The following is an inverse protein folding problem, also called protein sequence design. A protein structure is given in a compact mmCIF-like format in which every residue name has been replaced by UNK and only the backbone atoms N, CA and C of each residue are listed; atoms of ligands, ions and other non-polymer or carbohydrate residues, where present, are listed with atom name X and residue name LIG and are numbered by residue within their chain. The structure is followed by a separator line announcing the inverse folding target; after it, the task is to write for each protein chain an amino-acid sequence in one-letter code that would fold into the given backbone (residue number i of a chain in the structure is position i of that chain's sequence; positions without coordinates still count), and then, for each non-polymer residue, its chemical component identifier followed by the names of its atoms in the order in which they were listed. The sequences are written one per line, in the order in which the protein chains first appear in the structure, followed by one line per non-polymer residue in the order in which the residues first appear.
data_IF_080098336419
#
_entry.id   IF_080098336419
#
_cell.length_a   1.000
_cell.length_b   1.000
_cell.length_c   1.000
_cell.angle_alpha   90.00
_cell.angle_beta   90.00
_cell.angle_gamma   90.00
#
_symmetry.space_group_name_H-M   'P 1'
#
loop_
_entity.id
_entity.type
_entity.pdbx_description
1 polymer ?
#
# COMPACT_ATOMS: atom_id res chain seq x y z
N UNK A 1 -21.18 -8.20 -1.13
CA UNK A 1 -20.69 -6.90 -0.47
C UNK A 1 -20.33 -7.74 0.98
N UNK A 2 -19.51 -8.00 1.30
CA UNK A 2 -19.06 -7.95 3.07
C UNK A 2 -19.81 -6.95 4.13
N UNK A 3 -20.45 -7.27 4.84
CA UNK A 3 -21.20 -6.53 6.06
C UNK A 3 -19.59 -6.02 6.64
N UNK A 4 -20.11 -4.75 6.96
CA UNK A 4 -18.72 -3.91 8.32
C UNK A 4 -18.40 -4.98 8.71
N UNK A 5 -19.14 -5.76 9.86
CA UNK A 5 -18.69 -6.32 11.06
C UNK A 5 -17.71 -7.43 10.34
N UNK A 6 -18.21 -8.31 9.37
CA UNK A 6 -17.00 -9.37 8.76
C UNK A 6 -15.83 -8.64 7.86
N UNK A 7 -15.69 -7.42 7.31
CA UNK A 7 -14.75 -6.37 6.81
C UNK A 7 -13.64 -5.93 8.10
N UNK A 8 -14.19 -5.34 9.24
CA UNK A 8 -13.64 -5.48 10.30
C UNK A 8 -12.74 -6.50 11.50
N UNK A 9 -13.32 -7.51 11.16
CA UNK A 9 -12.77 -8.73 11.66
C UNK A 9 -11.72 -9.29 10.99
N UNK A 10 -11.86 -9.10 9.43
CA UNK A 10 -10.77 -9.12 8.63
C UNK A 10 -9.63 -8.29 8.57
N UNK A 11 -9.91 -6.99 8.22
CA UNK A 11 -8.97 -6.21 8.67
C UNK A 11 -7.71 -6.49 9.95
N UNK A 12 -8.45 -6.76 11.42
CA UNK A 12 -7.95 -6.81 12.23
C UNK A 12 -7.02 -8.16 12.60
N UNK A 13 -7.93 -8.97 11.58
CA UNK A 13 -6.83 -10.49 11.61
C UNK A 13 -5.73 -10.12 10.83
N UNK A 14 -6.08 -9.58 9.90
CA UNK A 14 -4.78 -9.06 9.23
C UNK A 14 -3.84 -8.24 9.64
N UNK A 15 -3.95 -7.72 10.60
CA UNK A 15 -3.57 -6.31 11.29
C UNK A 15 -2.52 -7.46 12.50
N UNK A 16 -3.15 -7.96 12.73
CA UNK A 16 -2.38 -9.09 13.54
C UNK A 16 -1.42 -9.85 12.68
N UNK A 17 -1.54 -10.70 12.12
CA UNK A 17 -0.73 -11.12 10.80
C UNK A 17 0.83 -10.42 11.11
N UNK A 18 0.40 -9.01 10.59
CA UNK A 18 1.62 -8.15 10.20
C UNK A 18 2.00 -7.37 11.24
N UNK A 19 1.93 -7.73 12.48
CA UNK A 19 1.85 -7.23 14.05
C UNK A 19 3.23 -6.78 14.10
N UNK A 20 4.59 -7.33 13.62
CA UNK A 20 6.12 -6.47 13.69
C UNK A 20 5.41 -5.71 12.80
N UNK A 21 5.29 -5.22 12.11
CA UNK A 21 5.71 -4.17 10.84
C UNK A 21 4.37 -3.13 10.52
N UNK A 22 3.08 -4.01 11.31
CA UNK A 22 1.99 -2.64 10.64
C UNK A 22 2.22 -1.96 12.57
N UNK A 23 1.79 -0.58 12.70
CA UNK A 23 1.30 0.10 13.59
C UNK A 23 0.04 -0.51 13.77
N UNK A 24 -0.46 -1.33 15.08
CA UNK A 24 -1.65 -1.03 15.46
C UNK A 24 -2.79 -0.17 15.47
N UNK A 25 -3.94 -0.33 15.04
CA UNK A 25 -5.10 0.73 15.38
C UNK A 25 -6.07 0.08 15.90
N UNK A 26 -7.22 0.59 16.74
CA UNK A 26 -8.18 0.05 17.32
C UNK A 26 -9.03 0.56 16.15
N UNK A 27 -10.01 -0.82 16.97
CA UNK A 27 -11.35 -1.37 15.99
C UNK A 27 -12.37 -0.22 15.68
N UNK A 28 -11.74 0.61 16.77
CA UNK A 28 -12.95 2.32 16.44
C UNK A 28 -12.36 3.31 15.53
N UNK A 29 -10.92 3.21 15.20
CA UNK A 29 -10.76 3.72 14.20
C UNK A 29 -11.29 3.08 13.04
N UNK A 30 -10.76 1.78 12.73
CA UNK A 30 -11.09 1.19 11.03
C UNK A 30 -12.77 1.06 11.37
N UNK A 31 -13.36 1.12 12.33
CA UNK A 31 -15.00 1.56 11.96
C UNK A 31 -15.32 2.86 11.10
N UNK A 32 -14.65 4.01 11.71
CA UNK A 32 -14.79 5.19 11.30
C UNK A 32 -14.11 5.11 9.80
N UNK A 33 -13.13 4.46 9.52
CA UNK A 33 -12.33 4.51 8.06
C UNK A 33 -13.65 3.79 6.93
N UNK A 34 -14.34 2.65 7.49
CA UNK A 34 -14.97 1.84 6.58
C UNK A 34 -16.38 2.91 6.15
N UNK A 35 -16.78 3.22 7.35
CA UNK A 35 -18.00 4.23 7.04
C UNK A 35 -17.55 5.75 6.17
N UNK A 36 -16.25 5.86 6.55
CA UNK A 36 -16.21 7.37 5.80
C UNK A 36 -15.52 6.69 3.92
N UNK A 37 -15.75 5.75 3.77
CA UNK A 37 -15.64 4.80 2.70
C UNK A 37 -13.91 5.06 2.18
N UNK A 38 -12.90 5.08 3.24
CA UNK A 38 -11.37 4.97 3.30
C UNK A 38 -10.37 3.82 3.43
N UNK A 39 -11.39 2.58 3.41
CA UNK A 39 -10.97 1.41 2.81
C UNK A 39 -11.27 0.66 1.59
N UNK A 40 -9.79 0.68 0.64
CA UNK A 40 -9.97 -0.15 -0.05
C UNK A 40 -9.71 -1.59 -0.03
N UNK A 41 -10.37 -2.87 -0.46
CA UNK A 41 -10.00 -3.96 -0.47
C UNK A 41 -10.15 -4.76 -2.04
N UNK A 42 -9.01 -5.92 -2.02
CA UNK A 42 -9.02 -6.43 -2.87
C UNK A 42 -9.67 -7.80 -2.63
N UNK A 43 -9.93 -8.44 -3.87
CA UNK A 43 -10.31 -10.25 -3.62
C UNK A 43 -9.82 -11.21 -4.35
N UNK A 44 -10.06 -12.35 -3.88
CA UNK A 44 -9.58 -13.18 -4.70
C UNK A 44 -10.20 -14.65 -4.42
N UNK A 45 -10.84 -15.15 -5.77
CA UNK A 45 -11.82 -16.36 -5.42
C UNK A 45 -12.65 -15.79 -4.53
N UNK A 46 -13.53 -14.86 -4.94
CA UNK A 46 -14.74 -13.93 -3.88
C UNK A 46 -14.32 -14.03 -2.82
N UNK A 47 -13.23 -14.02 -2.07
CA UNK A 47 -12.71 -13.92 -0.53
C UNK A 47 -11.75 -12.80 -0.57
N UNK A 48 -11.92 -11.81 0.38
CA UNK A 48 -11.17 -10.83 0.87
C UNK A 48 -9.64 -11.19 0.91
N UNK A 49 -8.83 -10.50 0.23
CA UNK A 49 -7.53 -10.67 0.01
C UNK A 49 -6.74 -9.61 0.53
N UNK A 50 -7.29 -8.69 0.76
CA UNK A 50 -6.27 -7.12 1.05
C UNK A 50 -6.98 -6.11 1.42
N UNK A 51 -6.44 -5.27 1.63
CA UNK A 51 -7.24 -3.63 1.94
C UNK A 51 -5.74 -2.44 2.01
N UNK A 52 -6.60 -1.52 1.68
CA UNK A 52 -5.48 -0.41 1.27
C UNK A 52 -6.26 0.84 2.32
N UNK A 53 -6.02 1.47 3.39
CA UNK A 53 -6.28 2.21 4.24
C UNK A 53 -5.66 4.02 3.71
N UNK A 54 -6.81 4.48 3.34
CA UNK A 54 -6.36 5.73 3.16
C UNK A 54 -6.87 6.95 3.68
N UNK A 55 -6.82 8.55 3.60
CA UNK A 55 -7.11 9.61 4.08
C UNK A 55 -8.06 10.24 2.94
N UNK A 56 -8.83 11.63 3.30
CA UNK A 56 -8.99 12.00 2.35
C UNK A 56 -8.76 12.33 0.95
N UNK A 57 -9.69 12.29 -0.10
CA UNK A 57 -9.52 13.03 -1.47
C UNK A 57 -9.48 14.08 -0.96
N UNK A 58 -8.90 15.03 -1.75
CA UNK A 58 -9.55 16.60 -1.76
C UNK A 58 -8.43 17.50 -2.74
N UNK A 59 -9.50 17.78 -3.65
CA UNK A 59 -8.45 19.04 -4.17
C UNK A 59 -7.44 19.27 -4.10
N UNK A 60 -6.23 19.98 -4.82
CA UNK A 60 -5.13 20.42 -4.25
C UNK A 60 -3.99 19.97 -2.76
N UNK A 61 -4.73 18.66 -2.87
CA UNK A 61 -4.12 17.93 -1.92
C UNK A 61 -4.05 16.76 -2.14
N UNK A 62 -2.26 16.03 -1.77
CA UNK A 62 -1.58 14.17 -1.32
C UNK A 62 -2.88 13.85 -1.14
N UNK A 63 -3.66 12.79 -1.09
CA UNK A 63 -3.54 11.22 -0.59
C UNK A 63 -2.45 10.40 0.30
N UNK A 64 -2.67 10.54 1.45
CA UNK A 64 -1.95 9.85 2.47
C UNK A 64 -2.80 8.66 2.38
N UNK A 65 -1.70 7.34 2.43
CA UNK A 65 -1.91 6.17 2.57
C UNK A 65 -1.40 5.61 4.09
N UNK A 66 -2.49 5.14 4.72
CA UNK A 66 -1.80 4.78 6.05
C UNK A 66 -0.88 3.56 6.63
N UNK A 67 -1.96 2.50 5.44
CA UNK A 67 -2.04 1.00 5.90
C UNK A 67 -2.26 0.61 4.32
N UNK A 68 -1.43 -0.42 3.99
CA UNK A 68 -1.82 -1.36 2.60
C UNK A 68 -1.07 -2.67 2.93
N UNK A 69 -2.19 -3.56 2.90
CA UNK A 69 -2.20 -5.17 3.41
C UNK A 69 -2.45 -5.78 2.48
N UNK A 70 -1.83 -6.96 2.17
CA UNK A 70 -2.24 -8.28 1.27
C UNK A 70 -1.83 -9.38 2.07
N UNK A 71 -2.88 -10.45 1.89
CA UNK A 71 -2.84 -11.43 2.82
C UNK A 71 -1.84 -12.17 2.47
N UNK A 72 -1.00 -13.09 2.75
CA UNK A 72 0.30 -13.67 2.95
C UNK A 72 0.22 -14.69 2.29
N UNK A 73 -0.92 -15.54 1.87
CA UNK A 73 -1.05 -16.47 0.76
C UNK A 73 -1.42 -15.80 -0.68
N UNK A 74 -1.76 -14.61 -0.51
CA UNK A 74 -2.24 -13.74 -1.85
C UNK A 74 -1.24 -12.86 -2.54
N UNK A 75 -0.34 -12.58 -1.91
CA UNK A 75 0.98 -11.55 -2.12
C UNK A 75 1.19 -11.26 -3.67
N UNK A 76 1.49 -13.10 -4.07
CA UNK A 76 2.04 -13.16 -5.46
C UNK A 76 0.99 -12.83 -6.71
N UNK A 77 -0.49 -11.87 -6.24
CA UNK A 77 -1.01 -11.87 -7.47
C UNK A 77 -1.89 -10.37 -8.08
N UNK A 78 -0.55 -9.41 -7.56
CA UNK A 78 -0.63 -8.11 -8.08
C UNK A 78 -1.92 -6.80 -7.85
N UNK A 79 -2.64 -7.94 -6.23
CA UNK A 79 -3.53 -7.48 -5.79
C UNK A 79 -3.32 -5.74 -4.75
N UNK A 80 -1.89 -5.47 -4.83
CA UNK A 80 -1.90 -4.55 -3.98
C UNK A 80 -2.04 -3.56 -5.07
N UNK A 81 -0.83 -3.23 -6.06
CA UNK A 81 -0.95 -2.85 -7.46
C UNK A 81 -2.72 -2.48 -8.10
N UNK A 82 -3.35 -3.59 -7.93
CA UNK A 82 -4.49 -3.14 -8.42
C UNK A 82 -5.50 -2.50 -6.74
N UNK A 83 -5.17 -2.53 -5.83
CA UNK A 83 -6.16 -1.42 -4.54
C UNK A 83 -5.16 -0.21 -4.79
N UNK A 84 -3.63 0.12 -5.46
CA UNK A 84 -3.19 1.41 -5.19
C UNK A 84 -3.51 1.66 -6.51
N UNK A 85 -3.71 1.50 -7.97
CA UNK A 85 -4.18 1.88 -8.93
C UNK A 85 -5.45 1.87 -8.76
N UNK A 86 -6.92 1.76 -7.94
CA UNK A 86 -8.11 1.89 -7.81
C UNK A 86 -7.57 3.50 -6.78
N UNK A 87 -6.93 3.47 -6.21
CA UNK A 87 -6.83 4.78 -5.37
C UNK A 87 -6.21 5.89 -6.40
N UNK A 88 -5.21 5.56 -7.23
CA UNK A 88 -5.08 7.10 -8.68
C UNK A 88 -5.92 7.17 -8.79
N UNK A 89 -7.22 6.15 -9.39
CA UNK A 89 -8.12 6.53 -10.45
C UNK A 89 -9.40 7.50 -9.27
N UNK A 90 -9.48 7.46 -8.21
CA UNK A 90 -10.41 7.94 -7.00
C UNK A 90 -9.61 9.40 -6.60
N UNK A 91 -8.50 9.60 -6.53
CA UNK A 91 -7.81 10.48 -6.35
C UNK A 91 -7.71 11.74 -7.22
N UNK A 92 -7.54 10.72 -8.51
CA UNK A 92 -7.43 11.87 -9.84
C UNK A 92 -9.08 12.57 -9.85
N UNK A 93 -9.71 11.74 -10.23
CA UNK A 93 -11.47 12.02 -9.82
C UNK A 93 -11.50 13.49 -8.80
N UNK A 94 -11.23 13.38 -7.65
CA UNK A 94 -10.98 14.43 -6.52
C UNK A 94 -10.66 15.41 -6.81
N UNK A 95 -9.56 15.39 -8.03
CA UNK A 95 -8.54 16.48 -8.14
C UNK A 95 -7.27 16.50 -6.77
N UNK A 96 -6.72 15.76 -6.48
CA UNK A 96 -5.68 15.68 -5.44
C UNK A 96 -4.65 15.36 -6.42
N UNK A 97 -3.42 16.08 -5.92
CA UNK A 97 -2.12 16.59 -6.27
C UNK A 97 -1.28 15.14 -6.58
N UNK A 98 -1.12 14.05 -5.92
CA UNK A 98 -0.22 13.51 -5.67
C UNK A 98 -0.56 12.20 -4.38
N UNK A 99 -0.03 11.15 -4.14
CA UNK A 99 -0.30 10.10 -3.29
C UNK A 99 0.72 10.05 -2.18
N UNK A 100 1.09 9.48 -1.25
CA UNK A 100 2.02 9.60 -0.11
C UNK A 100 1.73 8.58 0.56
N UNK A 101 3.15 8.17 1.34
CA UNK A 101 3.16 6.88 2.77
C UNK A 101 4.16 7.23 2.95
N UNK A 102 4.58 6.34 4.64
CA UNK A 102 5.97 6.39 4.94
C UNK A 102 5.94 4.98 5.52
N UNK A 103 7.25 4.03 5.31
CA UNK A 103 7.36 3.70 5.38
C UNK A 103 9.04 2.81 5.77
N UNK A 104 9.06 2.29 6.90
CA UNK A 104 9.88 1.87 7.64
C UNK A 104 11.07 1.78 6.62
N UNK A 105 12.74 1.63 6.67
CA UNK A 105 13.34 2.07 5.63
C UNK A 105 13.99 0.24 5.53
N UNK A 106 13.93 -0.76 6.66
CA UNK A 106 14.04 -1.42 6.63
C UNK A 106 13.14 -2.89 6.07
N UNK A 107 11.91 -2.30 5.97
CA UNK A 107 10.94 -2.92 5.12
C UNK A 107 10.55 -3.09 4.01
N UNK A 108 10.53 -4.24 3.25
CA UNK A 108 11.07 -4.53 2.48
C UNK A 108 9.86 -4.42 1.07
N UNK A 109 8.66 -3.67 1.87
CA UNK A 109 7.59 -3.27 0.72
C UNK A 109 8.42 -1.58 0.29
N UNK A 110 9.20 -1.34 0.44
CA UNK A 110 9.96 -0.06 -0.10
C UNK A 110 10.22 -0.54 -1.63
N UNK A 111 10.59 -1.79 -1.57
CA UNK A 111 11.29 -2.30 -3.42
C UNK A 111 9.62 -2.02 -4.42
N UNK A 112 8.62 -2.34 -3.75
CA UNK A 112 7.17 -2.45 -4.08
C UNK A 112 6.92 -0.90 -4.70
N UNK A 113 7.06 0.32 -3.67
CA UNK A 113 6.36 1.73 -4.02
C UNK A 113 7.41 2.08 -5.05
N UNK A 114 8.63 1.76 -5.24
CA UNK A 114 9.87 1.91 -6.14
C UNK A 114 9.64 1.31 -7.62
N UNK A 115 9.20 -0.01 -7.64
CA UNK A 115 8.81 -0.30 -8.68
C UNK A 115 7.60 -0.19 -9.54
N UNK A 116 6.22 0.56 -8.66
CA UNK A 116 5.14 1.35 -9.39
C UNK A 116 5.32 2.93 -9.65
N UNK A 117 6.73 2.86 -9.18
CA UNK A 117 6.77 4.98 -10.07
C UNK A 117 6.81 5.48 -8.95
N UNK A 118 7.00 5.41 -7.70
CA UNK A 118 6.95 6.02 -6.41
C UNK A 118 8.37 6.84 -6.06
N UNK A 119 8.43 8.00 -5.75
CA UNK A 119 9.90 8.42 -5.45
C UNK A 119 10.05 8.21 -4.06
N UNK A 120 11.29 8.34 -3.41
CA UNK A 120 11.62 8.62 -2.03
C UNK A 120 11.86 10.20 -2.01
N UNK A 121 11.04 10.42 -1.05
CA UNK A 121 11.15 12.24 -1.51
C UNK A 121 12.08 12.48 -0.19
N UNK A 122 12.10 12.00 0.95
CA UNK A 122 13.02 12.22 2.41
C UNK A 122 13.12 11.14 2.85
N UNK A 123 13.98 11.07 3.84
CA UNK A 123 14.14 9.91 4.93
C UNK A 123 13.99 10.37 6.07
N UNK A 124 13.17 10.24 7.48
CA UNK A 124 13.36 11.09 8.73
C UNK A 124 13.31 10.18 9.49
N UNK A 125 13.88 9.98 10.70
CA UNK A 125 13.70 9.07 12.09
C UNK A 125 12.42 9.07 12.39
N UNK A 126 12.15 7.39 12.66
CA UNK A 126 10.78 7.54 12.98
C UNK A 126 10.78 7.66 15.06
N UNK A 127 10.02 7.21 15.37
CA UNK A 127 9.63 7.34 16.69
C UNK A 127 10.82 7.02 17.61
N UNK A 128 11.18 7.73 19.04
CA UNK A 128 12.46 7.29 19.42
C UNK A 128 12.73 5.65 20.06
N UNK A 129 11.69 5.19 20.52
CA UNK A 129 11.58 3.80 21.08
C UNK A 129 12.17 2.66 19.89
N UNK A 130 12.08 2.85 18.88
CA UNK A 130 12.12 1.80 17.73
C UNK A 130 13.49 2.28 16.65
N UNK A 131 14.07 3.58 16.75
CA UNK A 131 15.21 3.37 16.17
C UNK A 131 14.98 3.84 14.55
N UNK A 132 14.12 3.48 14.17
CA UNK A 132 13.68 3.14 12.77
C UNK A 132 13.95 4.79 11.62
N UNK A 133 14.17 4.27 10.74
CA UNK A 133 14.40 5.30 9.41
C UNK A 133 13.32 5.12 8.58
N UNK A 134 12.30 6.08 8.46
CA UNK A 134 11.48 6.21 7.77
C UNK A 134 11.40 6.81 6.38
N UNK A 135 11.12 6.42 5.39
CA UNK A 135 11.08 6.74 4.04
C UNK A 135 10.08 7.32 3.47
N UNK A 136 10.24 8.25 3.04
CA UNK A 136 8.84 8.64 2.41
C UNK A 136 8.68 8.80 1.08
N UNK A 137 6.99 8.09 0.57
CA UNK A 137 7.23 7.61 -0.91
C UNK A 137 6.02 8.42 -1.31
N UNK A 138 6.54 8.97 -2.41
CA UNK A 138 5.00 9.84 -3.20
C UNK A 138 5.05 10.04 -4.51
N UNK A 139 4.25 10.18 -5.23
CA UNK A 139 3.95 10.09 -6.58
C UNK A 139 3.20 11.06 -7.25
N UNK A 140 3.29 12.19 -8.10
CA UNK A 140 2.22 12.76 -9.11
C UNK A 140 1.30 12.17 -9.68
N UNK A 141 0.19 12.42 -9.09
CA UNK A 141 -1.27 12.00 -9.75
C UNK A 141 -1.73 13.07 -11.48
N UNK A 142 -1.04 13.88 -11.52
CA UNK A 142 -0.88 14.57 -12.83
C UNK A 142 -0.19 13.94 -13.86
N UNK A 143 0.93 13.13 -13.36
CA UNK A 143 2.13 12.77 -14.11
C UNK A 143 1.53 11.13 -14.34
N UNK A 144 1.61 10.36 -15.34
CA UNK A 144 1.39 8.97 -15.52
C UNK A 144 2.45 8.86 -14.87
N UNK A 145 2.25 7.80 -14.24
CA UNK A 145 2.64 6.58 -13.14
C UNK A 145 3.96 5.83 -14.28
N UNK A 146 4.11 6.02 -15.40
CA UNK A 146 4.71 5.33 -16.12
C UNK A 146 4.78 6.69 -17.54
N UNK A 147 6.30 7.08 -17.44
CA UNK A 147 6.52 7.99 -19.09
C UNK A 147 5.53 7.42 -20.21
N UNK A 148 4.88 8.21 -21.21
CA UNK A 148 3.89 7.39 -22.02
C UNK A 148 5.12 7.13 -23.26
N UNK A 149 5.89 7.64 -23.56
CA UNK A 149 7.29 7.50 -24.05
C UNK A 149 8.14 6.52 -24.54
N UNK A 150 7.94 5.61 -23.20
CA UNK A 150 8.34 3.90 -22.83
C UNK A 150 7.60 3.09 -23.43
N UNK A 151 7.65 2.07 -24.25
CA UNK A 151 6.93 0.86 -24.11
C UNK A 151 6.77 0.09 -22.74
N UNK A 152 6.21 0.67 -22.10
CA UNK A 152 6.00 -0.51 -20.97
C UNK A 152 5.25 -1.78 -21.31
N UNK A 153 6.39 -2.65 -21.42
CA UNK A 153 5.81 -3.66 -20.96
C UNK A 153 4.49 -4.34 -20.27
N UNK A 154 3.43 -4.79 -21.00
CA UNK A 154 2.05 -4.59 -19.98
C UNK A 154 2.21 -5.97 -18.69
N UNK A 155 3.60 -6.25 -17.99
CA UNK A 155 3.66 -7.23 -17.13
C UNK A 155 4.50 -6.65 -16.54
N UNK A 156 5.80 -5.85 -16.81
CA UNK A 156 6.89 -5.89 -16.05
C UNK A 156 6.82 -5.02 -14.67
N UNK A 157 6.06 -3.55 -14.75
CA UNK A 157 6.42 -3.07 -13.39
C UNK A 157 5.36 -3.52 -12.17
N UNK A 158 4.06 -4.56 -12.79
CA UNK A 158 3.32 -4.87 -12.25
C UNK A 158 3.22 -6.45 -11.69
N UNK A 159 4.44 -7.17 -12.62
CA UNK A 159 4.59 -8.47 -12.17
C UNK A 159 5.26 -8.73 -10.56
N UNK A 160 4.99 -8.86 -9.98
CA UNK A 160 5.72 -9.09 -8.52
C UNK A 160 6.14 -10.73 -8.41
N UNK A 161 6.00 -11.23 -9.32
CA UNK A 161 6.72 -12.50 -9.58
C UNK A 161 8.05 -12.53 -10.30
N UNK A 162 7.86 -11.95 -11.59
CA UNK A 162 9.09 -11.21 -12.45
C UNK A 162 10.17 -10.77 -10.83
N UNK A 163 9.57 -9.87 -9.88
CA UNK A 163 10.51 -8.80 -9.44
C UNK A 163 10.93 -10.41 -8.27
N UNK A 164 10.08 -10.65 -8.05
CA UNK A 164 10.94 -12.05 -6.90
C UNK A 164 12.10 -13.37 -7.13
N UNK A 165 11.60 -13.20 -8.91
CA UNK A 165 12.74 -14.15 -9.48
C UNK A 165 13.61 -13.76 -9.80
N UNK A 166 14.24 -12.56 -9.87
CA UNK A 166 15.30 -11.30 -10.46
C UNK A 166 16.07 -11.26 -8.57
N UNK A 167 15.38 -11.11 -7.73
CA UNK A 167 16.05 -11.46 -6.24
C UNK A 167 16.48 -12.61 -6.23
N UNK A 168 16.41 -13.80 -6.66
CA UNK A 168 16.46 -15.48 -6.10
C UNK A 168 18.12 -15.55 -5.54
N UNK A 169 19.23 -14.81 -6.00
CA UNK A 169 20.02 -14.85 -5.91
C UNK A 169 20.66 -14.46 -4.28
N UNK A 170 19.90 -15.20 -3.44
CA UNK A 170 20.25 -15.97 -2.37
C UNK A 170 19.72 -14.91 -1.31
N UNK A 171 18.46 -14.57 -1.39
CA UNK A 171 17.35 -13.86 -0.06
C UNK A 171 16.42 -14.69 -0.66
N UNK A 172 15.81 -15.08 0.21
CA UNK A 172 14.15 -15.51 0.46
C UNK A 172 13.75 -14.08 1.07
N UNK A 173 12.85 -13.98 -0.25
CA UNK A 173 11.64 -12.66 0.04
C UNK A 173 11.14 -13.02 0.68
N UNK A 174 10.61 -12.26 1.82
CA UNK A 174 9.16 -12.87 2.69
C UNK A 174 8.33 -12.37 1.59
N UNK A 175 7.09 -12.71 1.50
CA UNK A 175 5.49 -12.83 0.78
C UNK A 175 4.92 -11.12 1.44
N UNK A 176 5.91 -10.67 2.03
CA UNK A 176 5.25 -9.34 2.67
C UNK A 176 5.96 -7.94 1.41
N UNK A 177 4.64 -7.24 0.67
CA UNK A 177 5.39 -6.39 -0.17
C UNK A 177 4.84 -5.03 0.02
N UNK A 178 4.10 -4.87 1.30
CA UNK A 178 3.10 -3.70 1.02
C UNK A 178 3.15 -3.18 2.81
N UNK A 179 2.94 -2.15 3.52
CA UNK A 179 3.33 -1.56 4.76
C UNK A 179 3.70 -0.14 4.65
N UNK A 180 2.73 0.77 5.22
CA UNK A 180 2.79 1.91 5.19
C UNK A 180 2.77 1.92 6.82
N UNK A 181 3.17 2.81 7.59
CA UNK A 181 3.14 3.43 8.75
C UNK A 181 3.10 4.84 9.04
N UNK A 182 1.76 5.12 9.99
CA UNK A 182 1.75 6.49 10.71
C UNK A 182 1.70 6.58 12.36
N UNK A 183 2.52 7.00 12.96
CA UNK A 183 2.66 6.96 13.68
C UNK A 183 1.95 8.43 14.78
#
# INVERSE_FOLDING_TARGET
SRDMSSLLTYIDHLQRQWSDELAFYPISALEKAVRSNRIITCEENGESAGYLWHGSVRPGRDVVMYQACVDYESQRRHLGWGMVSGLITMAKAGGATGMRCRVASSNESNEFWRLIGFYCTKVSQGGVKRGRKINHWRTDIQKPLFRVDEEIPSTVPIDLRSYRKDKRNGVDMPNRWSRSHYD
#
